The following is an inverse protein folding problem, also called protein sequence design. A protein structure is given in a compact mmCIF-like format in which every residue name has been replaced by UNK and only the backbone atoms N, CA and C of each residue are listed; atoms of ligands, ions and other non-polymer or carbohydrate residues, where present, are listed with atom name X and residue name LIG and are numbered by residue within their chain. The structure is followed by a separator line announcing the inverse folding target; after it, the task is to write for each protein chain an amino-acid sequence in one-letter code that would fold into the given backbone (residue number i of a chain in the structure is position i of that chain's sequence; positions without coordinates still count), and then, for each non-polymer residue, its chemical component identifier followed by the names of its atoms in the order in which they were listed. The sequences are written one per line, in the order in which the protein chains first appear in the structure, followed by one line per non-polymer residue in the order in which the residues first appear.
data_IF_193085644322
#
_entry.id   IF_193085644322
#
_cell.length_a   1.000
_cell.length_b   1.000
_cell.length_c   1.000
_cell.angle_alpha   90.00
_cell.angle_beta   90.00
_cell.angle_gamma   90.00
#
_symmetry.space_group_name_H-M   'P 1'
#
loop_
_entity.id
_entity.type
_entity.pdbx_description
1 polymer ?
#
# COMPACT_ATOMS: atom_id res chain seq x y z
N UNK A 1 -66.67 3.18 18.99
CA UNK A 1 -65.72 1.94 17.72
C UNK A 1 -64.71 3.42 18.36
N UNK A 2 -63.77 2.74 19.45
CA UNK A 2 -63.19 1.57 19.57
C UNK A 2 -62.09 0.98 18.67
N UNK A 3 -60.80 1.98 19.03
CA UNK A 3 -59.44 1.39 18.37
C UNK A 3 -58.13 2.28 19.57
N UNK A 4 -57.80 1.49 20.12
CA UNK A 4 -56.93 1.14 21.53
C UNK A 4 -55.76 1.96 21.53
N UNK A 5 -56.02 3.25 23.14
CA UNK A 5 -54.88 3.92 23.33
C UNK A 5 -53.84 3.25 24.16
N UNK A 6 -52.64 4.11 23.71
CA UNK A 6 -51.86 4.45 24.66
C UNK A 6 -51.06 3.11 25.75
N UNK A 7 -49.55 3.33 25.23
CA UNK A 7 -48.18 3.68 26.05
C UNK A 7 -48.49 3.56 27.31
N UNK A 8 -47.57 3.06 28.34
CA UNK A 8 -46.66 3.24 29.26
C UNK A 8 -47.71 2.47 30.72
N UNK A 9 -46.66 1.82 31.65
CA UNK A 9 -46.41 1.34 32.79
C UNK A 9 -45.30 -0.09 33.29
N UNK A 10 -44.62 0.54 32.90
CA UNK A 10 -43.99 0.28 34.82
C UNK A 10 -43.25 -0.88 35.28
N UNK A 11 -41.91 -1.20 35.76
CA UNK A 11 -41.42 -1.48 36.75
C UNK A 11 -42.29 -2.38 37.85
N UNK A 12 -42.29 -3.53 38.10
CA UNK A 12 -41.56 -3.86 39.31
C UNK A 12 -42.62 -5.66 39.88
N UNK A 13 -42.00 -6.74 40.02
CA UNK A 13 -40.96 -6.85 40.82
C UNK A 13 -41.78 -7.34 42.22
N UNK A 14 -41.60 -8.55 42.52
CA UNK A 14 -41.83 -9.42 43.59
C UNK A 14 -41.63 -10.86 43.27
N UNK A 15 -41.07 -11.69 44.51
CA UNK A 15 -41.25 -13.22 44.50
C UNK A 15 -42.49 -13.84 45.01
N UNK A 16 -42.74 -14.94 44.80
CA UNK A 16 -42.20 -16.21 45.99
C UNK A 16 -43.17 -17.63 45.46
N UNK A 17 -42.71 -18.96 45.97
CA UNK A 17 -43.38 -19.31 46.74
C UNK A 17 -43.00 -21.00 46.35
N UNK A 18 -42.83 -22.25 47.01
CA UNK A 18 -42.39 -23.40 47.44
C UNK A 18 -42.99 -24.53 47.35
N UNK A 19 -42.23 -25.43 47.11
CA UNK A 19 -41.97 -26.80 47.67
C UNK A 19 -43.49 -27.48 47.39
N UNK A 20 -42.93 -28.85 46.71
CA UNK A 20 -43.52 -30.23 47.77
C UNK A 20 -42.45 -31.22 46.59
N UNK A 21 -41.81 -32.26 46.87
CA UNK A 21 -41.64 -33.64 48.06
C UNK A 21 -42.20 -34.92 47.20
N UNK A 22 -41.75 -35.70 46.77
CA UNK A 22 -40.89 -36.60 47.79
C UNK A 22 -40.19 -37.84 46.44
N UNK A 23 -39.63 -38.54 47.75
CA UNK A 23 -38.93 -39.38 47.71
C UNK A 23 -39.26 -41.02 46.36
N UNK A 24 -38.67 -41.93 46.06
CA UNK A 24 -36.67 -41.51 46.48
C UNK A 24 -36.12 -42.66 45.10
N UNK A 25 -35.49 -43.43 44.88
CA UNK A 25 -34.33 -44.73 46.14
C UNK A 25 -33.27 -45.10 45.26
N UNK A 26 -32.62 -45.76 45.90
CA UNK A 26 -31.36 -46.14 44.94
C UNK A 26 -30.58 -47.94 45.42
N UNK A 27 -29.83 -48.44 44.36
CA UNK A 27 -29.02 -49.34 44.73
C UNK A 27 -28.96 -50.22 44.03
N UNK A 28 -27.36 -49.94 43.41
CA UNK A 28 -26.63 -51.52 43.01
C UNK A 28 -25.07 -51.34 41.97
N UNK A 29 -25.22 -50.23 40.91
CA UNK A 29 -24.48 -50.09 39.87
C UNK A 29 -23.57 -48.85 39.98
N UNK A 30 -22.63 -49.17 40.95
CA UNK A 30 -21.55 -48.19 41.24
C UNK A 30 -20.09 -48.85 41.49
N UNK A 31 -20.07 -49.76 42.12
CA UNK A 31 -18.47 -50.71 42.33
C UNK A 31 -17.69 -50.29 40.85
N UNK A 32 -18.45 -51.09 39.84
CA UNK A 32 -18.00 -51.80 38.25
C UNK A 32 -17.32 -50.45 37.95
N UNK A 33 -17.79 -49.31 38.04
CA UNK A 33 -17.32 -47.97 36.95
C UNK A 33 -15.96 -47.73 37.86
N UNK A 34 -15.21 -47.77 38.83
CA UNK A 34 -14.53 -47.30 39.88
C UNK A 34 -12.73 -47.85 38.86
N UNK A 35 -13.24 -49.12 39.12
CA UNK A 35 -11.72 -49.69 38.62
C UNK A 35 -11.56 -49.36 37.05
N UNK A 36 -12.54 -49.35 36.15
CA UNK A 36 -12.56 -48.57 35.08
C UNK A 36 -11.61 -47.47 34.53
N UNK A 37 -11.89 -46.74 35.42
CA UNK A 37 -11.72 -44.90 35.55
C UNK A 37 -10.32 -45.45 35.67
N UNK A 38 -9.92 -45.92 36.96
CA UNK A 38 -8.59 -45.67 37.56
C UNK A 38 -7.17 -46.44 36.62
N UNK A 39 -7.64 -47.80 35.72
CA UNK A 39 -6.80 -48.21 34.53
C UNK A 39 -6.73 -47.47 33.52
N UNK A 40 -7.95 -46.79 33.15
CA UNK A 40 -7.98 -45.86 32.06
C UNK A 40 -6.91 -44.83 32.74
N UNK A 41 -7.38 -44.06 33.72
CA UNK A 41 -6.33 -42.98 34.28
C UNK A 41 -4.70 -43.21 34.32
N UNK A 42 -4.07 -44.62 34.44
CA UNK A 42 -2.83 -44.29 34.92
C UNK A 42 -2.27 -44.49 33.41
N UNK A 43 -2.65 -44.95 32.43
CA UNK A 43 -2.39 -45.24 30.67
C UNK A 43 -2.42 -43.56 30.39
N UNK A 44 -3.20 -43.13 30.35
CA UNK A 44 -3.74 -41.44 29.95
C UNK A 44 -2.49 -40.64 30.77
N UNK A 45 -1.84 -40.78 31.77
CA UNK A 45 -1.14 -40.11 32.59
C UNK A 45 0.31 -40.15 31.95
N UNK A 46 0.72 -41.35 31.68
CA UNK A 46 2.12 -42.07 30.90
C UNK A 46 1.95 -41.36 29.56
N UNK A 47 1.00 -41.35 28.45
CA UNK A 47 1.14 -40.75 27.49
C UNK A 47 1.26 -39.26 27.56
N UNK A 48 0.79 -38.50 28.25
CA UNK A 48 0.96 -37.31 28.74
C UNK A 48 2.55 -36.79 28.62
N UNK A 49 2.95 -37.73 30.03
CA UNK A 49 4.11 -37.54 30.66
C UNK A 49 5.03 -37.57 29.30
N UNK A 50 4.82 -38.32 28.37
CA UNK A 50 5.58 -39.13 26.59
C UNK A 50 5.84 -37.44 26.08
N UNK A 51 3.91 -37.08 25.77
CA UNK A 51 4.50 -35.77 24.87
C UNK A 51 5.03 -34.51 25.61
N UNK A 52 5.07 -34.38 27.09
CA UNK A 52 5.92 -33.28 27.67
C UNK A 52 7.37 -33.48 27.66
N UNK A 53 7.78 -34.69 27.28
CA UNK A 53 9.43 -34.31 27.03
C UNK A 53 9.89 -34.45 25.31
N UNK A 54 9.03 -34.21 24.17
CA UNK A 54 8.97 -33.98 23.21
C UNK A 54 8.81 -32.88 22.62
N UNK A 55 8.53 -31.95 23.79
CA UNK A 55 7.90 -30.62 23.56
C UNK A 55 9.39 -30.07 23.54
N UNK A 56 10.10 -29.84 22.34
CA UNK A 56 11.76 -29.19 22.10
C UNK A 56 11.03 -27.37 22.35
N UNK A 57 11.37 -26.99 23.65
CA UNK A 57 11.50 -25.25 23.89
C UNK A 57 12.13 -24.90 22.78
N UNK A 58 10.99 -24.42 21.65
CA UNK A 58 11.19 -23.32 20.51
C UNK A 58 11.49 -22.42 20.91
N UNK A 59 12.51 -21.65 21.51
CA UNK A 59 12.86 -20.40 22.07
C UNK A 59 13.08 -19.64 20.80
N UNK A 60 12.69 -18.43 21.48
CA UNK A 60 13.01 -17.11 19.85
C UNK A 60 14.16 -17.06 19.54
N UNK A 61 14.69 -17.35 18.17
CA UNK A 61 16.03 -17.00 17.68
C UNK A 61 16.49 -15.62 18.15
N UNK A 62 15.52 -14.64 18.19
CA UNK A 62 15.74 -13.27 18.82
C UNK A 62 16.38 -12.87 20.03
N UNK A 63 15.60 -13.88 21.21
CA UNK A 63 16.14 -13.77 22.06
C UNK A 63 17.84 -14.41 22.52
N UNK A 64 17.49 -15.96 21.41
CA UNK A 64 18.84 -16.96 21.67
C UNK A 64 20.19 -16.21 21.11
N UNK A 65 19.99 -15.46 19.90
CA UNK A 65 20.78 -15.05 19.07
C UNK A 65 21.18 -13.22 18.82
N UNK A 66 20.14 -12.55 19.56
CA UNK A 66 20.13 -10.86 19.63
C UNK A 66 19.80 -10.29 18.63
N UNK A 67 19.81 -9.11 18.62
CA UNK A 67 19.32 -8.19 17.41
C UNK A 67 20.00 -8.33 15.93
N UNK A 68 21.66 -8.53 16.04
CA UNK A 68 22.89 -7.85 15.65
C UNK A 68 22.71 -9.43 14.51
N UNK A 69 23.02 -10.85 14.68
CA UNK A 69 22.57 -11.93 14.63
C UNK A 69 21.62 -12.42 13.63
N UNK A 70 19.84 -11.58 14.19
CA UNK A 70 18.95 -11.62 13.47
C UNK A 70 19.03 -10.96 12.62
N UNK A 71 19.54 -9.92 12.75
CA UNK A 71 19.67 -8.82 11.30
C UNK A 71 20.43 -9.42 10.17
N UNK A 72 21.49 -10.04 10.58
CA UNK A 72 22.23 -11.39 9.13
C UNK A 72 21.41 -12.06 8.77
N UNK A 73 20.85 -12.54 9.89
CA UNK A 73 19.72 -14.02 9.34
C UNK A 73 18.46 -13.44 8.30
N UNK A 74 17.87 -12.31 8.93
CA UNK A 74 16.94 -11.73 8.19
C UNK A 74 17.79 -10.78 6.67
N UNK A 75 18.94 -10.66 6.55
CA UNK A 75 19.20 -9.88 5.19
C UNK A 75 19.87 -10.90 3.80
N UNK A 76 19.62 -12.11 4.15
CA UNK A 76 19.54 -13.36 3.33
C UNK A 76 18.16 -13.74 3.07
N UNK A 77 17.27 -13.10 3.39
CA UNK A 77 15.65 -13.03 3.34
C UNK A 77 15.45 -12.39 2.12
N UNK A 78 13.96 -12.58 1.37
CA UNK A 78 13.69 -12.06 0.10
C UNK A 78 12.93 -10.81 0.55
N UNK A 79 12.88 -9.73 0.36
CA UNK A 79 11.93 -8.23 1.06
C UNK A 79 10.39 -8.99 1.44
N UNK A 80 10.30 -9.86 0.67
CA UNK A 80 8.36 -10.37 1.42
C UNK A 80 8.48 -11.43 2.60
N UNK A 81 9.82 -12.13 2.56
CA UNK A 81 9.90 -12.80 3.95
C UNK A 81 10.18 -11.36 4.83
N UNK A 82 11.24 -11.05 4.45
CA UNK A 82 11.71 -9.74 5.92
C UNK A 82 10.32 -8.72 6.16
N UNK A 83 9.01 -8.73 5.56
CA UNK A 83 8.24 -7.85 5.39
C UNK A 83 7.10 -8.69 6.20
N UNK A 84 7.00 -9.83 5.90
CA UNK A 84 6.53 -10.75 7.27
C UNK A 84 6.96 -10.82 8.46
N UNK A 85 7.65 -10.80 8.41
CA UNK A 85 8.65 -10.70 10.24
C UNK A 85 8.20 -9.86 10.72
N UNK A 86 8.01 -8.15 10.48
CA UNK A 86 7.34 -7.92 10.91
C UNK A 86 6.11 -7.75 11.59
N UNK A 87 5.61 -9.16 11.75
CA UNK A 87 4.07 -8.99 11.54
C UNK A 87 4.41 -10.02 13.41
N UNK A 88 5.32 -11.16 13.71
CA UNK A 88 5.53 -12.36 13.90
C UNK A 88 5.43 -11.32 15.57
N UNK A 89 6.51 -10.22 16.05
CA UNK A 89 6.27 -9.76 17.74
C UNK A 89 6.46 -8.60 17.34
N UNK A 90 6.87 -7.64 18.51
CA UNK A 90 7.35 -6.80 18.80
C UNK A 90 8.57 -6.41 19.16
N UNK A 91 9.71 -7.75 19.29
CA UNK A 91 11.43 -7.68 19.15
C UNK A 91 11.31 -7.92 17.59
N UNK A 92 10.48 -8.86 17.12
CA UNK A 92 11.00 -9.00 15.70
C UNK A 92 10.48 -7.62 14.86
N UNK A 93 9.34 -6.88 14.61
CA UNK A 93 9.13 -5.63 14.46
C UNK A 93 10.69 -4.71 14.70
N UNK A 94 11.20 -4.60 15.68
CA UNK A 94 12.19 -4.16 16.19
C UNK A 94 13.18 -3.93 15.16
N UNK A 95 13.65 -5.35 14.39
CA UNK A 95 14.66 -5.62 13.58
C UNK A 95 14.37 -5.82 12.45
N UNK A 96 13.58 -6.29 12.03
CA UNK A 96 12.91 -6.23 10.56
C UNK A 96 12.53 -4.34 10.25
N UNK A 97 12.29 -3.90 10.90
CA UNK A 97 11.76 -2.22 10.55
C UNK A 97 12.91 -1.23 10.09
N UNK A 98 14.16 -2.34 10.41
CA UNK A 98 15.54 -1.63 10.44
C UNK A 98 15.95 -0.96 9.03
N UNK A 99 15.95 0.24 9.07
CA UNK A 99 16.68 1.18 7.23
C UNK A 99 18.12 0.24 7.10
N UNK A 100 18.95 -0.32 7.94
CA UNK A 100 20.17 -1.14 7.06
C UNK A 100 19.85 -2.47 6.27
N UNK A 101 18.43 -3.29 6.95
CA UNK A 101 18.04 -4.52 5.97
C UNK A 101 17.15 -3.74 4.88
N UNK A 102 16.61 -2.58 5.15
CA UNK A 102 15.63 -2.29 3.67
C UNK A 102 16.46 -0.91 2.73
N UNK A 103 18.10 -1.00 3.05
CA UNK A 103 18.29 -0.20 1.89
C UNK A 103 19.30 -1.36 1.19
N UNK A 104 19.48 -2.19 1.77
CA UNK A 104 20.04 -3.42 0.65
C UNK A 104 18.68 -3.84 -0.39
N UNK A 105 17.65 -4.11 0.37
CA UNK A 105 16.30 -4.53 -0.41
C UNK A 105 15.90 -3.35 -1.42
N UNK A 106 15.77 -1.70 -1.27
CA UNK A 106 15.55 -0.85 -1.96
C UNK A 106 16.99 -1.18 -3.40
N UNK A 107 17.99 -1.38 -2.65
CA UNK A 107 19.26 -2.05 -3.73
C UNK A 107 18.66 -2.52 -4.59
N UNK A 108 18.52 -3.97 -4.28
CA UNK A 108 18.09 -5.16 -5.00
C UNK A 108 16.80 -4.99 -6.02
N UNK A 109 16.03 -3.90 -5.65
CA UNK A 109 14.69 -3.44 -6.27
C UNK A 109 14.91 -2.52 -7.00
N UNK A 110 15.83 -1.73 -6.93
CA UNK A 110 15.89 -0.60 -7.88
C UNK A 110 17.16 -0.90 -9.00
N UNK A 111 17.55 -2.11 -9.44
CA UNK A 111 18.88 -2.54 -10.16
C UNK A 111 18.19 -2.27 -11.19
N UNK A 112 18.55 -2.20 -12.20
CA UNK A 112 17.70 -2.06 -13.71
C UNK A 112 16.42 -1.49 -13.90
N UNK A 113 16.08 -0.54 -12.95
CA UNK A 113 15.29 0.44 -13.26
C UNK A 113 15.48 1.75 -13.79
N UNK A 114 14.86 1.92 -15.18
CA UNK A 114 14.87 3.37 -15.51
C UNK A 114 14.45 4.57 -14.50
N UNK A 115 13.50 4.21 -13.77
CA UNK A 115 12.76 5.82 -13.02
C UNK A 115 12.76 5.37 -11.52
N UNK A 116 13.46 5.48 -11.09
CA UNK A 116 13.08 5.85 -9.20
C UNK A 116 11.81 6.77 -8.88
N UNK A 117 11.09 6.55 -8.43
CA UNK A 117 9.78 7.50 -8.04
C UNK A 117 10.33 8.44 -6.88
N UNK A 118 9.74 10.03 -6.89
CA UNK A 118 10.60 10.85 -6.02
C UNK A 118 10.12 10.48 -5.02
N UNK A 119 8.73 10.40 -4.86
CA UNK A 119 8.08 9.68 -3.05
C UNK A 119 8.99 9.19 -2.30
N UNK A 120 9.93 8.22 -2.97
CA UNK A 120 10.81 7.32 -2.33
C UNK A 120 11.84 7.97 -2.08
N UNK A 121 12.68 9.20 -2.61
CA UNK A 121 13.59 9.69 -2.74
C UNK A 121 13.44 10.81 -1.59
N UNK A 122 12.52 10.59 -0.98
CA UNK A 122 12.51 12.05 0.07
C UNK A 122 12.98 12.13 1.40
N UNK A 123 14.31 12.96 1.67
CA UNK A 123 15.27 13.05 2.62
C UNK A 123 14.10 12.79 4.10
N UNK A 124 14.66 12.15 4.84
CA UNK A 124 14.23 11.89 6.11
C UNK A 124 12.97 10.39 5.93
N UNK A 125 12.79 10.06 4.52
CA UNK A 125 11.92 8.71 4.55
C UNK A 125 13.07 7.69 4.65
N UNK A 126 11.93 6.64 5.73
CA UNK A 126 12.54 5.53 6.29
C UNK A 126 12.82 4.51 5.26
N UNK A 127 13.74 3.79 4.73
CA UNK A 127 13.94 2.78 4.00
C UNK A 127 12.65 1.76 3.59
N UNK A 128 12.39 1.29 4.75
CA UNK A 128 11.10 0.39 4.53
C UNK A 128 9.37 0.87 3.50
N UNK A 129 9.24 2.54 4.29
CA UNK A 129 8.67 2.86 3.50
C UNK A 129 8.92 3.64 1.84
N UNK A 130 10.52 4.18 1.55
CA UNK A 130 10.67 3.70 0.36
C UNK A 130 10.26 2.76 -0.50
N UNK A 131 11.04 1.33 -0.02
CA UNK A 131 10.77 0.41 -0.47
C UNK A 131 9.13 0.23 -1.19
N UNK A 132 8.20 0.05 -0.09
CA UNK A 132 6.95 0.20 -0.23
C UNK A 132 6.49 1.20 -1.25
N UNK A 133 6.70 2.60 -1.47
CA UNK A 133 5.85 3.73 -2.20
C UNK A 133 6.85 3.14 -3.80
N UNK A 134 8.06 2.65 -3.57
CA UNK A 134 8.84 1.87 -4.90
C UNK A 134 7.69 0.58 -5.26
N UNK A 135 7.51 -0.08 -4.74
CA UNK A 135 6.27 -1.14 -4.94
C UNK A 135 5.09 -1.06 -5.54
N UNK A 136 4.38 -0.10 -4.45
CA UNK A 136 3.46 0.43 -5.16
C UNK A 136 2.77 1.73 -6.08
N UNK A 137 4.02 1.79 -6.52
CA UNK A 137 4.94 3.00 -8.02
C UNK A 137 4.46 2.17 -8.97
N UNK A 138 5.70 1.17 -8.98
CA UNK A 138 5.33 -0.08 -9.71
C UNK A 138 4.77 -0.71 -10.59
N UNK A 139 3.96 -0.95 -9.62
CA UNK A 139 2.39 -1.53 -9.95
C UNK A 139 1.24 -0.59 -10.81
N UNK A 140 1.78 0.77 -11.06
CA UNK A 140 0.62 1.87 -11.45
C UNK A 140 0.74 1.35 -12.55
N UNK A 141 -0.55 1.12 -13.76
CA UNK A 141 -0.29 0.93 -14.99
C UNK A 141 -0.92 2.57 -15.91
N UNK A 142 -1.84 3.35 -14.56
CA UNK A 142 -1.71 4.76 -15.16
C UNK A 142 -1.24 5.59 -14.57
N UNK A 143 -0.92 6.34 -15.93
CA UNK A 143 -0.18 7.89 -15.54
C UNK A 143 -0.78 9.05 -15.14
N UNK A 144 -0.41 10.43 -14.82
CA UNK A 144 -0.70 10.80 -13.97
C UNK A 144 0.04 12.28 -14.74
N UNK A 145 -0.44 13.47 -14.18
CA UNK A 145 0.61 14.73 -14.83
C UNK A 145 1.72 14.81 -14.43
N UNK A 146 1.83 14.22 -13.49
CA UNK A 146 3.40 14.49 -12.72
C UNK A 146 4.65 13.13 -13.35
N UNK A 147 4.34 12.47 -13.83
CA UNK A 147 4.95 11.53 -14.16
C UNK A 147 5.25 11.72 -16.04
N UNK A 148 4.21 12.74 -16.16
CA UNK A 148 4.39 13.13 -17.90
C UNK A 148 5.78 14.03 -17.27
N UNK A 149 5.79 15.23 -16.37
CA UNK A 149 6.52 16.03 -15.97
C UNK A 149 8.21 15.68 -15.61
N UNK A 150 8.21 14.71 -14.53
CA UNK A 150 9.25 14.44 -14.17
C UNK A 150 9.92 13.45 -14.72
N UNK A 151 9.96 13.25 -16.60
CA UNK A 151 10.54 12.73 -17.28
C UNK A 151 10.86 14.10 -18.43
N UNK A 152 12.03 13.40 -18.99
CA UNK A 152 11.96 13.75 -20.45
C UNK A 152 11.67 12.60 -21.56
N UNK A 153 11.15 12.65 -22.61
CA UNK A 153 10.23 12.43 -23.46
C UNK A 153 11.46 11.82 -24.59
N UNK A 154 12.20 11.08 -25.40
CA UNK A 154 12.46 10.49 -26.43
C UNK A 154 11.14 11.07 -26.80
N UNK A 155 11.03 11.35 -28.72
CA UNK A 155 10.16 11.14 -29.99
C UNK A 155 10.11 11.11 -31.11
N UNK A 156 9.81 10.11 -31.38
CA UNK A 156 10.29 9.70 -33.08
C UNK A 156 8.82 9.46 -33.76
N UNK A 157 8.73 9.81 -34.82
CA UNK A 157 7.28 9.50 -35.93
C UNK A 157 7.94 7.82 -36.06
N UNK A 158 6.54 7.02 -36.44
CA UNK A 158 6.44 5.83 -37.09
C UNK A 158 6.09 5.84 -38.35
N UNK A 159 6.59 4.26 -38.92
CA UNK A 159 6.58 4.50 -40.70
C UNK A 159 4.82 4.84 -40.45
N UNK A 160 3.61 4.75 -40.37
CA UNK A 160 2.68 5.39 -40.75
C UNK A 160 2.18 6.84 -40.78
N UNK A 161 3.48 7.70 -40.55
CA UNK A 161 3.75 9.02 -40.29
C UNK A 161 3.73 9.45 -41.77
N UNK A 162 2.99 10.72 -42.42
CA UNK A 162 3.33 11.13 -43.70
C UNK A 162 5.10 11.33 -43.98
N UNK A 163 5.48 11.70 -45.29
CA UNK A 163 6.84 11.44 -45.25
C UNK A 163 8.02 12.47 -45.51
N UNK A 164 7.33 13.46 -45.21
CA UNK A 164 7.14 14.99 -44.47
C UNK A 164 8.22 15.06 -43.68
N UNK A 165 7.22 14.34 -42.51
CA UNK A 165 7.50 14.32 -41.13
C UNK A 165 8.51 13.33 -40.67
N UNK A 166 8.52 12.39 -41.37
CA UNK A 166 10.16 11.28 -41.06
C UNK A 166 11.37 12.05 -41.76
N UNK A 167 10.87 12.94 -43.19
CA UNK A 167 12.15 13.37 -43.66
C UNK A 167 12.49 14.47 -42.94
N UNK A 168 12.03 15.10 -41.77
CA UNK A 168 12.50 15.82 -40.66
C UNK A 168 12.95 15.35 -39.52
N UNK A 169 12.44 14.08 -39.27
CA UNK A 169 13.17 13.03 -38.21
C UNK A 169 14.75 12.61 -38.11
N UNK A 170 15.37 12.74 -37.21
CA UNK A 170 16.71 12.04 -36.69
C UNK A 170 16.74 10.90 -37.24
N UNK A 171 15.48 10.34 -36.14
CA UNK A 171 15.77 8.93 -36.40
C UNK A 171 15.66 7.90 -37.59
N UNK A 172 14.87 8.59 -38.50
CA UNK A 172 14.56 8.25 -39.86
C UNK A 172 16.01 8.60 -40.65
N UNK A 173 16.44 9.36 -40.53
CA UNK A 173 17.51 9.80 -41.34
C UNK A 173 18.89 9.35 -41.05
N UNK A 174 19.01 8.49 -39.50
CA UNK A 174 20.14 8.22 -38.43
C UNK A 174 21.76 9.56 -38.66
N UNK A 175 21.25 11.17 -38.56
CA UNK A 175 21.38 12.23 -38.98
C UNK A 175 21.76 12.90 -37.07
N UNK A 176 21.48 12.33 -36.42
CA UNK A 176 21.65 12.99 -34.83
C UNK A 176 21.06 12.55 -33.55
N UNK A 177 21.03 13.24 -33.02
CA UNK A 177 20.23 12.95 -31.46
C UNK A 177 18.93 12.46 -32.03
N UNK A 178 18.21 11.70 -30.66
CA UNK A 178 16.75 11.83 -30.64
C UNK A 178 15.91 13.31 -30.48
N UNK A 179 14.79 13.51 -30.66
CA UNK A 179 14.15 14.29 -30.24
C UNK A 179 13.74 14.35 -28.94
N UNK A 180 13.54 15.47 -28.01
CA UNK A 180 13.49 15.49 -27.11
C UNK A 180 12.07 16.56 -26.66
N UNK A 181 11.28 16.10 -25.73
CA UNK A 181 10.11 16.76 -25.34
C UNK A 181 9.62 16.80 -24.24
N UNK A 182 9.38 17.58 -23.36
CA UNK A 182 9.07 17.99 -21.87
C UNK A 182 7.91 18.71 -21.46
N UNK A 183 7.35 17.78 -20.50
CA UNK A 183 5.78 18.33 -20.50
C UNK A 183 5.83 19.38 -19.32
N UNK A 184 4.58 20.07 -18.90
CA UNK A 184 4.91 21.19 -18.23
C UNK A 184 3.74 21.28 -17.20
N UNK A 185 3.92 21.34 -16.08
CA UNK A 185 2.69 21.75 -15.17
C UNK A 185 1.90 22.90 -15.54
N UNK A 186 1.27 23.83 -16.24
CA UNK A 186 0.33 24.48 -16.90
C UNK A 186 -0.15 23.23 -17.87
N UNK A 187 0.21 22.55 -18.18
CA UNK A 187 -0.06 22.07 -19.19
C UNK A 187 0.13 22.29 -21.00
N UNK A 188 1.49 22.83 -21.21
CA UNK A 188 2.31 23.02 -22.16
C UNK A 188 3.34 21.98 -22.19
N UNK A 189 3.79 21.82 -23.81
CA UNK A 189 5.10 21.27 -24.16
C UNK A 189 6.37 21.73 -24.41
N UNK A 190 7.39 21.52 -24.78
CA UNK A 190 8.70 22.03 -25.00
C UNK A 190 9.61 21.19 -25.80
N UNK A 191 10.30 22.08 -26.96
CA UNK A 191 11.71 20.65 -27.10
C UNK A 191 12.82 21.18 -27.05
N UNK A 192 13.51 21.05 -27.83
CA UNK A 192 15.30 20.85 -27.54
C UNK A 192 15.42 22.55 -28.73
N UNK A 193 16.35 23.29 -28.49
CA UNK A 193 16.56 24.15 -29.51
C UNK A 193 17.43 23.92 -30.80
N UNK A 194 16.69 23.99 -31.61
CA UNK A 194 17.14 23.81 -33.20
C UNK A 194 16.12 22.67 -33.17
N UNK A 195 14.83 21.78 -32.70
CA UNK A 195 14.15 21.19 -32.99
C UNK A 195 13.60 21.62 -34.62
N UNK A 196 13.85 20.80 -35.79
CA UNK A 196 12.71 21.14 -36.55
C UNK A 196 11.20 20.76 -37.25
N UNK A 197 11.17 20.33 -36.38
CA UNK A 197 9.88 19.62 -36.29
C UNK A 197 8.55 20.16 -35.46
N UNK A 198 9.43 21.14 -34.34
CA UNK A 198 9.18 22.33 -33.48
C UNK A 198 8.87 23.91 -33.69
N UNK A 199 8.16 24.09 -33.25
CA UNK A 199 8.23 26.02 -33.58
C UNK A 199 7.23 26.59 -34.17
N UNK A 200 6.21 25.76 -34.72
CA UNK A 200 4.88 26.46 -35.57
C UNK A 200 3.64 26.66 -34.51
N UNK A 201 3.14 25.97 -33.91
CA UNK A 201 2.20 26.02 -33.04
C UNK A 201 2.50 25.86 -31.38
N UNK A 202 1.44 26.33 -30.16
CA UNK A 202 1.04 26.20 -29.04
C UNK A 202 0.75 24.94 -29.18
N UNK A 203 1.55 24.15 -28.53
CA UNK A 203 1.38 22.66 -27.57
C UNK A 203 1.02 22.25 -26.63
N UNK A 204 -0.07 22.01 -26.19
CA UNK A 204 -0.97 21.66 -25.35
C UNK A 204 -1.44 20.52 -24.93
N UNK A 205 -0.55 19.85 -23.77
CA UNK A 205 -1.41 18.38 -23.32
C UNK A 205 -2.26 18.17 -22.81
N UNK A 206 -3.23 17.28 -22.52
CA UNK A 206 -3.82 16.63 -21.73
C UNK A 206 -3.96 15.02 -21.47
N UNK A 207 -4.85 14.77 -20.26
CA UNK A 207 -4.82 13.37 -19.81
C UNK A 207 -6.25 13.42 -20.22
N UNK A 208 -6.80 12.38 -20.54
CA UNK A 208 -8.16 12.21 -20.84
C UNK A 208 -8.27 10.71 -20.11
N UNK A 209 -9.59 10.58 -18.68
CA UNK A 209 -9.83 9.53 -18.30
C UNK A 209 -11.45 9.49 -18.18
N UNK A 210 -12.17 8.74 -19.22
CA UNK A 210 -13.36 8.01 -19.10
C UNK A 210 -13.82 7.14 -18.78
N UNK A 211 -15.07 7.49 -17.93
CA UNK A 211 -15.35 6.29 -16.90
C UNK A 211 -16.97 5.54 -17.13
N UNK A 212 -17.39 4.68 -16.95
CA UNK A 212 -18.28 4.09 -17.20
C UNK A 212 -19.00 2.76 -16.12
N UNK A 213 -19.79 2.96 -15.53
CA UNK A 213 -20.27 2.24 -14.69
C UNK A 213 -19.36 2.39 -13.43
N UNK A 214 -18.94 3.28 -13.33
CA UNK A 214 -17.50 3.31 -11.81
C UNK A 214 -16.05 2.74 -12.45
N UNK A 215 -16.06 2.37 -13.48
CA UNK A 215 -14.68 1.86 -13.77
C UNK A 215 -14.26 2.76 -15.18
N UNK A 216 -12.60 2.65 -15.30
CA UNK A 216 -12.19 3.68 -16.33
C UNK A 216 -12.82 3.11 -17.51
N UNK A 217 -12.72 3.56 -18.72
CA UNK A 217 -13.13 2.81 -19.88
C UNK A 217 -11.88 3.43 -20.61
N UNK A 218 -11.63 4.11 -20.88
CA UNK A 218 -10.24 4.92 -21.65
C UNK A 218 -9.35 5.72 -20.74
N UNK A 219 -7.96 5.68 -20.65
CA UNK A 219 -7.25 6.41 -19.70
C UNK A 219 -6.01 6.78 -21.15
N UNK A 220 -5.72 8.17 -21.75
CA UNK A 220 -4.81 8.42 -22.49
C UNK A 220 -4.70 9.55 -22.27
N UNK A 221 -3.08 9.91 -23.34
CA UNK A 221 -2.67 11.31 -23.38
C UNK A 221 -3.08 11.54 -24.57
N UNK A 222 -3.23 13.11 -24.74
CA UNK A 222 -3.37 13.76 -26.37
C UNK A 222 -2.74 15.11 -26.20
N UNK A 223 -1.74 15.58 -27.13
CA UNK A 223 -1.35 16.89 -27.32
C UNK A 223 -2.03 17.42 -28.69
N UNK A 224 -2.33 18.77 -28.50
CA UNK A 224 -3.35 19.20 -29.50
C UNK A 224 -4.81 18.55 -30.21
N UNK A 225 -4.64 18.76 -30.79
CA UNK A 225 -6.02 17.75 -32.19
C UNK A 225 -5.72 16.82 -32.41
N UNK A 226 -3.64 16.31 -32.04
CA UNK A 226 -3.80 14.86 -32.82
C UNK A 226 -4.38 13.93 -32.22
N UNK A 227 -4.23 12.49 -32.67
CA UNK A 227 -5.04 11.27 -31.96
C UNK A 227 -4.27 11.16 -31.25
N UNK A 228 -5.00 10.36 -30.13
CA UNK A 228 -5.06 9.99 -28.72
C UNK A 228 -3.79 8.72 -28.96
N UNK A 229 -2.70 8.80 -27.64
CA UNK A 229 -1.65 7.79 -27.23
C UNK A 229 -2.43 7.06 -26.49
N UNK A 230 -1.81 5.88 -26.64
CA UNK A 230 -2.36 4.75 -25.87
C UNK A 230 -0.69 4.51 -24.87
N UNK A 231 -0.81 4.85 -23.82
CA UNK A 231 0.36 4.59 -23.34
C UNK A 231 0.39 3.33 -22.04
N UNK A 232 1.70 3.15 -21.90
CA UNK A 232 1.71 1.72 -20.96
C UNK A 232 3.48 1.78 -20.35
N UNK A 233 3.29 0.85 -19.25
CA UNK A 233 4.68 0.96 -18.37
C UNK A 233 5.28 -0.42 -18.95
N UNK A 234 6.74 -0.46 -18.67
CA UNK A 234 7.61 -1.35 -18.48
C UNK A 234 8.13 -2.41 -17.30
N UNK A 235 8.62 -3.26 -17.26
CA UNK A 235 9.20 -3.70 -16.44
C UNK A 235 10.11 -3.34 -15.73
N UNK A 236 11.02 -2.69 -15.94
CA UNK A 236 12.21 -1.73 -15.61
C UNK A 236 11.63 -0.10 -15.17
N UNK A 237 10.13 -0.13 -15.06
CA UNK A 237 9.94 0.99 -14.58
C UNK A 237 9.67 2.05 -15.62
N UNK A 238 9.84 2.30 -16.46
CA UNK A 238 9.78 3.12 -17.93
C UNK A 238 8.69 3.51 -18.33
N UNK A 239 8.00 4.30 -18.99
CA UNK A 239 6.92 4.62 -19.50
C UNK A 239 7.12 4.77 -21.19
N UNK A 240 6.27 4.38 -21.80
CA UNK A 240 6.05 4.74 -23.21
C UNK A 240 4.67 5.22 -23.68
N UNK A 241 4.37 6.13 -24.66
CA UNK A 241 3.28 6.38 -25.18
C UNK A 241 3.10 6.39 -26.55
N UNK A 242 1.87 5.93 -27.12
CA UNK A 242 2.24 5.92 -28.35
C UNK A 242 0.81 5.72 -29.02
N UNK A 243 1.04 6.04 -30.74
CA UNK A 243 -0.33 5.72 -31.56
C UNK A 243 0.57 4.90 -33.15
N UNK A 244 -0.30 5.26 -33.90
CA UNK A 244 0.08 4.64 -35.73
C UNK A 244 0.98 5.95 -36.38
N UNK A 245 1.00 7.10 -36.00
CA UNK A 245 1.88 8.47 -36.41
C UNK A 245 3.15 8.56 -35.52
N UNK A 246 3.67 8.20 -34.30
CA UNK A 246 4.60 8.55 -33.08
C UNK A 246 4.44 8.10 -32.42
N UNK A 247 5.54 8.00 -31.26
CA UNK A 247 5.80 7.47 -30.18
C UNK A 247 6.60 8.39 -29.27
N UNK A 248 6.77 8.03 -28.52
CA UNK A 248 7.41 8.57 -27.00
C UNK A 248 8.03 7.49 -26.19
N UNK A 249 9.44 7.67 -25.65
CA UNK A 249 9.58 6.95 -24.42
C UNK A 249 10.27 7.75 -22.77
N UNK A 250 9.64 7.50 -22.24
CA UNK A 250 10.81 8.24 -21.08
C UNK A 250 11.76 7.45 -21.12
N UNK A 251 13.20 9.14 -20.80
CA UNK A 251 14.51 9.05 -21.30
C UNK A 251 15.04 8.35 -19.37
N UNK A 252 15.60 7.13 -19.10
CA UNK A 252 15.91 7.00 -17.68
C UNK A 252 16.57 7.84 -17.17
N UNK A 253 16.30 7.67 -15.56
CA UNK A 253 17.12 8.81 -14.55
C UNK A 253 18.75 8.68 -14.73
N UNK A 254 19.10 7.73 -15.19
CA UNK A 254 20.86 7.57 -14.79
C UNK A 254 21.06 8.15 -16.26
N UNK A 255 20.63 8.03 -17.14
CA UNK A 255 20.70 8.83 -18.96
C UNK A 255 20.01 10.26 -18.56
N UNK A 256 19.79 10.51 -17.83
CA UNK A 256 19.57 12.27 -17.41
C UNK A 256 21.05 13.26 -17.23
N UNK A 257 21.56 13.82 -18.17
CA UNK A 257 22.66 14.97 -17.59
C UNK A 257 22.51 15.74 -16.61
N UNK A 258 23.46 15.29 -15.99
CA UNK A 258 23.09 16.47 -14.44
C UNK A 258 22.72 18.16 -14.95
N UNK A 259 21.79 18.33 -15.28
CA UNK A 259 21.01 19.58 -14.87
C UNK A 259 21.29 20.33 -13.34
N UNK A 260 22.44 20.57 -12.96
CA UNK A 260 22.64 20.86 -11.13
C UNK A 260 23.44 22.31 -11.87
N UNK A 261 22.04 23.12 -12.40
CA UNK A 261 22.74 24.31 -12.68
C UNK A 261 21.22 25.34 -12.58
N UNK A 262 20.13 25.19 -11.89
CA UNK A 262 19.14 26.07 -11.81
C UNK A 262 18.39 26.01 -10.30
N UNK A 263 18.61 26.42 -9.15
CA UNK A 263 18.09 26.80 -8.20
C UNK A 263 16.70 27.90 -8.86
N UNK A 264 15.57 27.80 -8.68
CA UNK A 264 14.20 28.04 -9.18
C UNK A 264 13.07 28.22 -8.53
N UNK A 265 12.68 27.40 -8.50
CA UNK A 265 11.32 26.60 -8.01
C UNK A 265 10.85 25.37 -7.13
N UNK A 266 11.13 25.74 -5.90
CA UNK A 266 10.88 24.14 -4.69
C UNK A 266 9.85 25.02 -3.25
N UNK A 267 8.91 25.01 -4.27
CA UNK A 267 7.43 25.09 -3.53
C UNK A 267 6.67 24.46 -4.04
N UNK A 268 6.16 23.45 -3.26
CA UNK A 268 4.66 22.74 -3.57
C UNK A 268 4.26 21.41 -2.85
N UNK A 269 5.15 20.76 -2.52
CA UNK A 269 4.81 19.36 -2.46
C UNK A 269 4.81 18.99 -0.76
N UNK A 270 3.54 19.74 -0.03
CA UNK A 270 3.43 19.20 1.31
C UNK A 270 2.32 18.57 1.24
N UNK A 271 1.02 18.78 0.26
CA UNK A 271 -0.20 18.45 0.13
C UNK A 271 -0.41 16.33 0.05
N UNK A 272 0.67 15.75 -0.61
CA UNK A 272 0.29 14.82 -0.81
C UNK A 272 0.90 13.42 -0.53
N UNK A 273 1.86 13.90 0.74
CA UNK A 273 2.52 12.90 1.89
C UNK A 273 1.51 12.56 2.41
N UNK A 274 0.24 13.66 3.30
CA UNK A 274 -0.60 13.24 3.96
C UNK A 274 -1.59 12.17 3.47
N UNK A 275 -1.93 12.11 2.09
CA UNK A 275 -3.01 11.34 1.61
C UNK A 275 -2.05 10.02 1.29
N UNK A 276 -0.93 9.83 0.99
CA UNK A 276 0.10 8.48 0.68
C UNK A 276 -0.24 7.65 2.47
N UNK A 277 -0.01 8.52 3.71
CA UNK A 277 0.16 7.90 4.80
C UNK A 277 -1.49 7.65 5.38
N UNK A 278 -2.61 8.03 4.76
CA UNK A 278 -3.76 7.38 5.29
C UNK A 278 -4.25 6.75 4.37
N UNK A 279 -3.45 6.37 3.16
CA UNK A 279 -4.04 5.49 2.02
C UNK A 279 -3.37 4.02 2.95
N UNK A 280 -1.91 4.24 3.37
CA UNK A 280 -0.88 3.22 3.84
C UNK A 280 -1.95 2.06 4.91
N UNK A 281 -2.58 3.26 5.74
CA UNK A 281 -3.20 2.84 7.13
C UNK A 281 -4.29 1.90 6.90
N UNK A 282 -5.29 2.58 5.63
CA UNK A 282 -6.18 1.96 4.77
C UNK A 282 -5.94 0.37 4.42
N UNK A 283 -4.60 0.51 3.77
CA UNK A 283 -4.23 -0.55 3.15
C UNK A 283 -4.01 -2.05 4.03
N UNK A 284 -2.87 -1.77 5.24
CA UNK A 284 -2.72 -2.12 6.24
C UNK A 284 -3.96 -2.78 7.01
N UNK A 285 -4.86 -2.11 7.14
CA UNK A 285 -6.13 -2.76 7.90
C UNK A 285 -6.78 -3.91 6.62
N UNK A 286 -6.88 -3.57 5.09
CA UNK A 286 -7.37 -4.26 4.29
C UNK A 286 -6.82 -5.73 4.14
N UNK A 287 -5.56 -5.60 4.34
CA UNK A 287 -4.79 -7.15 4.42
C UNK A 287 -5.06 -7.63 5.98
N UNK A 288 -5.43 -6.95 6.96
CA UNK A 288 -5.29 -7.56 8.08
C UNK A 288 -6.88 -8.19 8.70
N UNK A 289 -7.69 -8.58 7.81
CA UNK A 289 -9.38 -8.72 8.51
C UNK A 289 -10.00 -9.86 7.62
N UNK A 290 -9.76 -10.59 7.68
CA UNK A 290 -10.39 -12.13 7.10
C UNK A 290 -10.56 -12.94 8.21
N UNK A 291 -10.40 -12.25 9.45
CA UNK A 291 -10.33 -13.20 10.51
C UNK A 291 -11.45 -12.83 11.62
N UNK A 292 -12.34 -11.74 12.05
CA UNK A 292 -13.35 -11.42 12.04
C UNK A 292 -14.54 -11.61 11.44
N UNK A 293 -14.99 -12.81 12.09
CA UNK A 293 -16.40 -12.96 12.12
C UNK A 293 -17.53 -12.51 11.39
N UNK A 294 -19.10 -12.37 10.44
CA UNK A 294 -19.89 -11.61 10.05
C UNK A 294 -20.57 -11.32 11.78
N UNK A 295 -20.49 -10.31 11.68
CA UNK A 295 -21.53 -9.52 12.32
C UNK A 295 -21.71 -7.42 13.07
N UNK A 296 -20.49 -7.08 13.02
CA UNK A 296 -20.15 -5.92 12.94
C UNK A 296 -20.27 -5.08 12.00
N UNK A 297 -20.98 -3.66 12.39
CA UNK A 297 -21.44 -2.65 11.63
C UNK A 297 -20.11 -1.79 11.77
N UNK A 298 -18.79 -1.69 11.05
CA UNK A 298 -18.18 -0.66 11.90
C UNK A 298 -18.20 0.75 10.50
N UNK A 299 -18.78 1.78 11.60
CA UNK A 299 -18.59 3.03 11.20
C UNK A 299 -17.11 3.91 11.62
N UNK A 300 -17.09 3.87 10.38
CA UNK A 300 -15.86 5.40 10.51
C UNK A 300 -16.02 6.73 10.35
N UNK A 301 -16.85 7.29 11.80
CA UNK A 301 -16.23 8.71 12.02
C UNK A 301 -15.35 9.40 11.97
N UNK A 302 -14.57 9.87 10.75
CA UNK A 302 -13.23 10.71 11.04
C UNK A 302 -13.68 12.08 11.22
N UNK A 303 -13.62 12.51 12.31
CA UNK A 303 -13.82 13.89 12.96
C UNK A 303 -12.37 14.26 12.64
N UNK A 304 -12.05 15.51 11.58
CA UNK A 304 -10.82 16.56 12.11
C UNK A 304 -11.33 17.90 12.73
N UNK A 305 -10.87 17.11 13.80
CA UNK A 305 -10.39 18.39 14.87
C UNK A 305 -8.75 19.11 14.40
N UNK A 306 -9.21 20.42 14.71
CA UNK A 306 -7.82 21.46 14.23
C UNK A 306 -6.27 21.12 15.17
N UNK A 307 -6.55 20.18 15.99
CA UNK A 307 -5.19 19.82 17.03
C UNK A 307 -4.64 18.38 16.14
N UNK A 308 -3.77 18.18 16.61
CA UNK A 308 -2.49 17.03 15.86
C UNK A 308 -2.85 15.98 16.45
N UNK A 309 -3.88 15.42 16.63
CA UNK A 309 -4.35 13.83 16.94
C UNK A 309 -5.48 12.75 16.75
N UNK A 310 -4.85 11.76 15.58
CA UNK A 310 -5.86 10.94 15.08
C UNK A 310 -6.84 10.56 16.79
N UNK A 311 -8.29 10.66 16.45
CA UNK A 311 -9.08 10.01 17.55
C UNK A 311 -10.04 8.58 16.67
N UNK A 312 -9.67 7.56 17.14
CA UNK A 312 -10.50 6.51 16.27
C UNK A 312 -11.24 5.97 17.40
N UNK A 313 -12.51 6.15 17.31
CA UNK A 313 -13.80 6.15 18.08
C UNK A 313 -14.08 4.41 17.92
N UNK A 314 -14.45 3.43 18.68
CA UNK A 314 -14.81 2.01 17.80
C UNK A 314 -16.04 1.73 18.81
N UNK A 315 -17.27 1.37 18.16
CA UNK A 315 -18.87 1.33 18.74
C UNK A 315 -19.11 0.31 18.10
N UNK A 316 -19.93 -0.85 19.38
CA UNK A 316 -20.67 -2.11 18.41
C UNK A 316 -22.33 -1.34 18.75
N UNK A 317 -23.32 -2.12 18.37
CA UNK A 317 -24.72 -1.95 18.60
C UNK A 317 -24.92 -1.90 20.14
N UNK A 318 -23.98 -1.54 20.91
CA UNK A 318 -24.11 -1.79 22.45
C UNK A 318 -23.42 -0.34 22.90
N UNK A 319 -22.97 0.46 22.44
CA UNK A 319 -22.44 1.28 23.03
C UNK A 319 -20.75 1.51 22.14
N UNK A 320 -19.97 2.50 23.08
CA UNK A 320 -18.37 3.10 22.72
C UNK A 320 -17.70 1.92 22.98
N UNK A 321 -16.56 0.67 22.49
CA UNK A 321 -15.77 -0.02 22.97
C UNK A 321 -14.66 0.08 23.66
N UNK A 322 -14.14 1.16 22.88
CA UNK A 322 -12.50 2.22 22.71
C UNK A 322 -12.28 2.79 22.18
N UNK A 323 -11.25 3.94 23.00
CA UNK A 323 -10.75 4.88 22.57
C UNK A 323 -9.57 4.71 22.17
N UNK A 324 -8.95 4.94 20.74
CA UNK A 324 -7.46 4.91 20.39
C UNK A 324 -7.12 6.48 20.10
N UNK A 325 -6.00 7.25 20.75
CA UNK A 325 -5.72 8.33 20.28
C UNK A 325 -4.30 7.81 19.60
N UNK A 326 -4.55 8.51 18.25
CA UNK A 326 -2.69 8.45 17.73
C UNK A 326 -2.16 9.65 17.88
N UNK A 327 -1.15 10.10 19.11
CA UNK A 327 -0.01 11.09 19.02
C UNK A 327 0.84 10.82 17.55
N UNK A 328 0.58 11.96 16.91
CA UNK A 328 1.62 12.20 15.76
C UNK A 328 2.81 12.52 16.35
N UNK A 329 3.84 12.25 16.33
CA UNK A 329 5.78 12.74 16.20
C UNK A 329 6.29 14.03 15.67
N UNK A 330 5.85 15.52 16.17
CA UNK A 330 6.01 16.47 15.77
C UNK A 330 7.50 17.07 15.50
N UNK A 331 8.04 16.46 14.23
CA UNK A 331 9.42 17.23 14.22
C UNK A 331 9.49 18.99 14.29
N UNK A 332 10.04 19.04 14.95
CA UNK A 332 9.57 20.69 15.06
C UNK A 332 10.84 21.14 14.23
N UNK A 333 10.74 21.80 13.40
CA UNK A 333 11.29 23.01 12.96
C UNK A 333 12.00 24.24 13.28
N UNK A 334 13.28 24.66 13.37
CA UNK A 334 14.50 25.83 13.26
C UNK A 334 14.46 25.73 11.92
#
# INVERSE_FOLDING_TARGET
MAETDKEELQKNSIKEIRNTSSCDDQGEDINLRIEVMETTGKKRKREREKDSEEEVLLQDPLEVFGSDIMMKILNHLDARSVALSLLVSRGWHGVACSDRLWTTKCEELWLGKAHIPRSSQVRGLSKLAAYSFSVMDGKRTRIMKEDLCDHVWEFHFRKGAPEYWRNLDPYWKGTGPPMHRYFHLDGSQTADPGDVVWGGHECCYSIVTSFVGGKIREHYVRINRWPQMSVSRKQDWSWEMSNHLYYYASIPDADKEDCSSNDGQRSGLSASVSVGISRLILSLCACVFPFFGAGGILIFLLLFLPTTSLVVKFCDGRGLVGLMIMLSLNVHFL
#
